data_IF_062327699794
#
_entry.id   IF_062327699794
#
_cell.length_a   1.000
_cell.length_b   1.000
_cell.length_c   1.000
_cell.angle_alpha   90.00
_cell.angle_beta   90.00
_cell.angle_gamma   90.00
#
_symmetry.space_group_name_H-M   'P 1'
#
loop_
_entity.id
_entity.type
_entity.pdbx_description
1 polymer ?
#
# COMPACT_ATOMS: atom_id res chain seq x y z
N UNK A 1 19.09 6.88 11.69
CA UNK A 1 18.83 6.44 10.72
C UNK A 1 17.04 5.67 10.75
N UNK A 2 16.34 6.50 10.20
CA UNK A 2 14.91 7.01 10.84
C UNK A 2 14.14 5.29 10.21
N UNK A 3 13.76 4.80 11.09
CA UNK A 3 12.77 3.53 10.68
C UNK A 3 11.55 4.18 9.81
N UNK A 4 11.49 4.16 8.80
CA UNK A 4 10.11 3.65 8.07
C UNK A 4 9.45 2.62 8.37
N UNK A 5 8.04 3.53 9.06
CA UNK A 5 6.54 2.57 9.79
C UNK A 5 6.40 2.23 8.14
N UNK A 6 6.33 1.05 7.50
CA UNK A 6 5.82 0.13 6.55
C UNK A 6 3.99 -0.45 7.18
N UNK A 7 3.09 -0.31 6.53
CA UNK A 7 1.51 -0.17 6.58
C UNK A 7 0.80 -1.10 5.50
N UNK A 8 -0.13 -2.08 5.53
CA UNK A 8 -0.48 -2.52 4.61
C UNK A 8 -1.87 -1.57 4.21
N UNK A 9 -2.56 -1.63 2.83
CA UNK A 9 -3.33 -0.34 2.87
C UNK A 9 -4.54 -1.55 3.18
N UNK A 10 -5.47 -0.82 3.77
CA UNK A 10 -6.57 -1.14 4.29
C UNK A 10 -6.42 -1.90 6.45
N UNK A 11 -5.01 -1.84 6.39
CA UNK A 11 -4.90 -1.72 7.76
C UNK A 11 -4.92 -0.15 9.06
N UNK A 12 -4.55 -0.21 9.77
CA UNK A 12 -4.67 1.18 10.44
C UNK A 12 -3.68 1.77 11.07
N UNK A 13 -3.25 2.96 11.15
CA UNK A 13 -2.41 3.96 11.43
C UNK A 13 -2.45 4.36 12.77
N UNK A 14 -1.55 3.48 14.12
CA UNK A 14 -1.89 4.28 15.48
C UNK A 14 -0.49 5.05 16.00
N UNK A 15 -0.52 6.07 16.09
CA UNK A 15 0.38 6.71 16.85
C UNK A 15 -0.38 6.81 18.78
N UNK A 16 0.22 6.27 19.72
CA UNK A 16 0.50 6.82 20.91
C UNK A 16 1.65 7.30 21.57
N UNK A 17 1.60 8.19 21.66
CA UNK A 17 2.88 9.26 21.84
C UNK A 17 2.56 9.90 23.05
N UNK A 18 3.42 9.49 24.23
CA UNK A 18 3.53 10.24 25.47
C UNK A 18 3.95 11.69 25.02
N UNK A 19 3.27 13.17 26.41
CA UNK A 19 3.67 14.17 25.50
C UNK A 19 3.95 15.19 27.62
N UNK A 20 5.32 14.96 27.30
CA UNK A 20 5.06 15.94 29.09
C UNK A 20 5.53 17.34 28.63
N UNK A 21 4.97 18.05 29.96
CA UNK A 21 5.15 19.73 29.53
C UNK A 21 4.61 20.09 30.44
N UNK A 22 5.00 21.45 31.15
CA UNK A 22 4.31 22.08 32.30
C UNK A 22 4.20 23.72 31.59
N UNK A 23 3.37 24.63 31.80
CA UNK A 23 2.15 24.16 31.73
C UNK A 23 2.13 22.93 30.48
N UNK A 24 1.09 22.47 30.42
CA UNK A 24 0.60 21.16 29.61
C UNK A 24 0.59 21.80 27.96
N UNK A 25 1.52 21.20 27.25
CA UNK A 25 1.72 21.80 25.87
C UNK A 25 0.43 21.51 24.92
N UNK A 26 0.05 22.32 24.07
CA UNK A 26 -0.77 22.03 22.99
C UNK A 26 -0.04 21.46 21.86
N UNK A 27 -0.58 20.34 21.47
CA UNK A 27 0.00 19.44 20.34
C UNK A 27 -1.11 19.56 19.49
N UNK A 28 -0.02 19.15 18.32
CA UNK A 28 -0.77 19.55 16.31
C UNK A 28 0.20 18.38 15.92
N UNK A 29 -1.43 17.64 15.25
CA UNK A 29 -0.29 16.50 14.21
C UNK A 29 -0.29 17.06 12.81
N UNK A 30 0.58 16.88 12.24
CA UNK A 30 1.14 17.38 10.69
C UNK A 30 1.19 15.68 9.51
N UNK A 31 0.77 16.17 8.88
CA UNK A 31 0.96 14.86 7.66
C UNK A 31 1.98 15.82 6.43
N UNK A 32 3.03 15.51 5.79
CA UNK A 32 3.84 16.17 4.90
C UNK A 32 3.47 17.48 5.10
N UNK A 33 3.63 17.95 6.46
CA UNK A 33 3.94 19.75 7.11
C UNK A 33 2.23 20.24 6.40
N UNK A 34 1.13 19.60 6.14
CA UNK A 34 -0.07 20.17 6.78
C UNK A 34 -0.76 20.00 7.85
N UNK A 35 -1.65 20.35 8.08
CA UNK A 35 -2.56 19.93 9.94
C UNK A 35 -3.58 18.99 9.51
N UNK A 36 -3.31 17.88 10.32
CA UNK A 36 -4.08 16.72 10.43
C UNK A 36 -5.44 17.56 11.25
N UNK A 37 -6.52 17.27 10.58
CA UNK A 37 -7.86 17.28 11.38
C UNK A 37 -8.34 16.09 11.82
N UNK A 38 -9.17 16.21 12.90
CA UNK A 38 -9.95 14.73 13.57
C UNK A 38 -11.09 14.91 12.65
N UNK A 39 -10.75 14.09 11.64
CA UNK A 39 -12.31 14.16 10.59
C UNK A 39 -12.22 12.73 9.71
N UNK A 40 -13.20 11.99 9.59
CA UNK A 40 -13.57 10.87 8.97
C UNK A 40 -12.88 9.48 9.18
N UNK A 41 -12.20 8.91 8.70
CA UNK A 41 -11.04 7.77 9.13
C UNK A 41 -10.12 8.17 10.05
N UNK A 42 -9.94 9.26 10.19
CA UNK A 42 -8.70 9.99 11.33
C UNK A 42 -9.31 10.54 12.68
N UNK A 43 -8.70 9.86 14.01
CA UNK A 43 -9.50 10.59 15.40
C UNK A 43 -7.89 11.16 15.92
N UNK A 44 -8.03 11.65 16.37
CA UNK A 44 -6.85 12.46 17.67
C UNK A 44 -7.70 12.32 18.57
N UNK A 45 -6.92 11.88 19.66
CA UNK A 45 -7.32 12.16 21.20
C UNK A 45 -6.32 12.80 21.95
N UNK A 46 -6.65 14.02 22.71
CA UNK A 46 -5.81 14.50 23.43
C UNK A 46 -6.67 14.60 24.76
N UNK A 47 -7.40 13.46 25.16
CA UNK A 47 -7.75 13.63 26.55
C UNK A 47 -7.33 13.66 27.67
N UNK A 48 -5.92 12.82 27.43
CA UNK A 48 -5.11 13.12 28.28
C UNK A 48 -3.82 13.79 28.10
N UNK A 49 -3.73 14.81 29.47
CA UNK A 49 -2.60 15.48 29.38
C UNK A 49 -1.39 15.07 28.85
N UNK A 50 -0.61 14.12 29.65
CA UNK A 50 0.34 13.54 29.29
C UNK A 50 0.27 12.70 27.65
N UNK A 51 -0.56 12.67 27.37
CA UNK A 51 -0.48 11.99 26.22
C UNK A 51 -1.87 11.80 24.80
N UNK A 52 -1.00 12.06 23.67
CA UNK A 52 -1.47 12.41 22.27
C UNK A 52 -1.81 10.98 21.47
N UNK A 53 -3.15 10.57 21.12
CA UNK A 53 -3.11 9.18 20.11
C UNK A 53 -3.88 9.84 18.82
N UNK A 54 -3.24 9.46 17.59
CA UNK A 54 -3.77 9.31 16.47
C UNK A 54 -4.15 8.22 15.78
N UNK A 55 -5.06 8.07 15.36
CA UNK A 55 -5.70 6.69 14.54
C UNK A 55 -6.50 6.82 13.42
N UNK A 56 -6.00 6.51 11.92
CA UNK A 56 -6.07 6.65 10.81
C UNK A 56 -7.17 5.10 10.77
N UNK A 57 -7.91 4.73 10.84
CA UNK A 57 -8.42 3.64 10.05
C UNK A 57 -8.48 3.41 8.26
N UNK A 58 -8.21 2.39 7.70
CA UNK A 58 -8.54 1.82 6.53
C UNK A 58 -7.47 2.91 6.32
N UNK A 59 -6.14 2.56 6.21
CA UNK A 59 -5.09 3.32 5.31
C UNK A 59 -5.51 2.56 3.97
N UNK A 60 -4.73 4.29 3.06
CA UNK A 60 -4.89 4.10 1.71
C UNK A 60 -3.76 4.41 1.37
N UNK A 61 -2.82 4.36 -0.22
CA UNK A 61 -1.54 5.18 -0.24
C UNK A 61 -1.44 6.73 0.18
N UNK A 62 -2.99 7.26 -0.41
CA UNK A 62 -2.51 9.00 0.11
C UNK A 62 -2.37 9.27 1.76
N UNK A 63 -2.12 8.06 2.09
CA UNK A 63 -2.14 8.12 3.71
C UNK A 63 -0.78 8.00 3.98
N UNK A 64 -0.18 8.04 3.12
CA UNK A 64 1.87 7.75 2.61
C UNK A 64 2.52 9.39 3.35
N UNK A 65 3.36 9.34 4.17
CA UNK A 65 3.90 10.64 4.40
C UNK A 65 4.76 10.91 5.33
N UNK A 66 5.63 11.99 5.57
CA UNK A 66 6.07 12.67 6.99
C UNK A 66 5.12 12.39 7.68
N UNK A 67 4.56 11.99 9.08
CA UNK A 67 3.88 12.66 10.37
C UNK A 67 4.83 13.12 10.99
N UNK A 68 4.55 14.00 11.80
CA UNK A 68 5.05 15.10 12.69
C UNK A 68 4.45 15.47 13.67
N UNK A 69 4.72 15.73 14.79
CA UNK A 69 4.01 15.91 16.01
C UNK A 69 4.89 17.19 16.51
N UNK A 70 3.71 18.04 17.37
CA UNK A 70 4.41 19.52 17.65
C UNK A 70 3.72 19.43 18.84
N UNK A 71 4.52 19.78 19.95
CA UNK A 71 4.17 20.28 20.93
C UNK A 71 4.88 21.70 21.90
N UNK A 72 4.00 22.35 21.65
CA UNK A 72 3.81 23.76 22.45
C UNK A 72 3.52 24.52 23.74
N UNK A 73 4.21 24.86 24.78
CA UNK A 73 3.63 25.85 25.56
C UNK A 73 4.01 26.68 25.24
N UNK A 74 4.16 27.83 26.85
CA UNK A 74 4.59 29.51 27.07
C UNK A 74 6.50 29.52 26.54
N UNK A 75 6.57 28.20 27.16
CA UNK A 75 8.31 28.00 27.83
C UNK A 75 8.71 27.27 26.70
N UNK A 76 8.41 26.93 25.43
CA UNK A 76 9.54 26.35 24.60
C UNK A 76 7.67 25.18 23.57
N UNK A 77 9.26 24.78 22.59
CA UNK A 77 8.17 23.85 21.45
C UNK A 77 9.31 22.55 21.24
N UNK A 78 8.53 21.17 21.63
CA UNK A 78 9.29 20.05 20.42
C UNK A 78 8.70 19.52 19.37
N UNK A 79 9.20 19.02 18.57
CA UNK A 79 8.53 17.89 17.67
C UNK A 79 9.62 16.50 17.49
N UNK A 80 8.43 15.51 16.86
CA UNK A 80 9.40 14.21 16.89
C UNK A 80 8.51 13.70 14.95
N UNK A 81 9.23 13.25 14.40
CA UNK A 81 8.78 12.98 12.97
C UNK A 81 8.98 11.44 12.85
N UNK A 82 8.12 10.92 12.15
CA UNK A 82 8.35 9.27 11.76
C UNK A 82 7.80 9.34 10.37
N UNK A 83 8.42 8.57 9.21
CA UNK A 83 7.77 8.50 7.75
C UNK A 83 6.93 7.30 7.89
N UNK A 84 5.92 7.07 6.88
CA UNK A 84 4.88 6.14 7.00
C UNK A 84 4.60 5.85 5.48
N UNK A 85 4.62 4.82 5.45
CA UNK A 85 5.22 3.66 3.86
C UNK A 85 3.74 2.93 3.87
N UNK A 86 2.51 3.39 3.28
CA UNK A 86 1.31 2.32 2.68
C UNK A 86 1.56 1.85 1.44
N UNK A 87 1.82 0.61 2.05
CA UNK A 87 1.95 -0.69 1.09
C UNK A 87 0.70 -0.98 0.29
N UNK A 88 0.14 -0.90 -0.86
CA UNK A 88 -0.86 -1.85 -1.46
C UNK A 88 -0.56 -2.85 -2.65
N UNK A 89 -1.62 -3.83 -3.21
CA UNK A 89 -0.95 -4.36 -3.90
C UNK A 89 -1.31 -3.75 -5.74
N UNK A 90 0.27 -4.20 -6.38
CA UNK A 90 0.19 -3.34 -7.96
C UNK A 90 -1.26 -3.33 -8.35
N UNK A 91 -1.44 -2.69 -9.37
CA UNK A 91 -2.87 -1.99 -10.24
C UNK A 91 -2.84 -3.47 -11.19
N UNK A 92 -4.06 -3.40 -11.94
CA UNK A 92 -4.33 -4.48 -12.74
C UNK A 92 -2.98 -4.08 -14.34
N UNK A 93 -2.21 -4.92 -14.39
CA UNK A 93 -1.37 -4.68 -15.54
C UNK A 93 -2.13 -4.35 -16.65
N UNK A 94 -1.44 -3.16 -17.57
CA UNK A 94 -1.89 -2.38 -18.73
C UNK A 94 -1.89 -3.47 -19.90
N UNK A 95 -2.66 -3.10 -20.65
CA UNK A 95 -3.27 -3.55 -22.07
C UNK A 95 -2.83 -2.83 -23.07
N UNK A 96 -2.48 -3.38 -24.52
CA UNK A 96 -3.36 -4.73 -24.49
C UNK A 96 -2.15 -5.98 -24.49
N UNK A 97 -3.19 -7.08 -23.91
CA UNK A 97 -2.43 -8.39 -24.16
C UNK A 97 -2.30 -9.14 -25.47
N UNK A 98 -0.74 -9.19 -26.09
CA UNK A 98 -0.23 -9.12 -27.13
C UNK A 98 0.17 -10.49 -27.17
N UNK A 99 -0.95 -11.68 -27.70
CA UNK A 99 -0.17 -13.11 -28.23
C UNK A 99 0.73 -12.75 -29.65
N UNK A 100 1.58 -13.73 -29.35
CA UNK A 100 2.95 -14.24 -30.64
C UNK A 100 3.38 -15.37 -30.57
N UNK A 101 3.98 -15.59 -31.91
CA UNK A 101 4.88 -16.92 -31.84
C UNK A 101 4.01 -18.04 -31.87
N UNK A 102 2.90 -17.95 -31.74
CA UNK A 102 1.47 -19.32 -31.61
C UNK A 102 2.00 -20.22 -32.52
N UNK A 103 2.41 -21.93 -31.79
CA UNK A 103 2.91 -23.26 -32.43
C UNK A 103 1.91 -23.84 -32.02
N UNK A 104 1.77 -25.23 -32.35
CA UNK A 104 1.09 -26.27 -31.58
C UNK A 104 1.75 -26.39 -30.35
N UNK A 105 2.59 -26.42 -29.45
CA UNK A 105 3.71 -26.38 -28.43
C UNK A 105 3.14 -25.05 -27.46
N UNK A 106 2.91 -23.97 -28.07
CA UNK A 106 2.35 -23.28 -27.04
C UNK A 106 2.72 -21.41 -27.88
N UNK A 107 2.36 -20.52 -27.09
CA UNK A 107 2.28 -19.26 -27.22
C UNK A 107 3.48 -18.26 -26.85
N UNK A 108 3.73 -16.80 -27.14
CA UNK A 108 4.18 -16.08 -26.31
C UNK A 108 3.12 -14.96 -25.86
N UNK A 109 3.31 -14.46 -24.81
CA UNK A 109 2.45 -13.57 -24.06
C UNK A 109 3.48 -12.21 -23.46
N UNK A 110 2.46 -11.39 -24.08
CA UNK A 110 3.49 -9.81 -23.81
C UNK A 110 2.25 -8.77 -23.19
N UNK A 111 2.70 -8.12 -21.99
CA UNK A 111 1.87 -7.10 -21.00
C UNK A 111 2.27 -6.13 -20.99
N UNK A 112 2.03 -5.05 -21.11
CA UNK A 112 2.85 -3.83 -20.04
C UNK A 112 2.95 -3.81 -18.19
N UNK A 113 3.33 -3.11 -17.48
CA UNK A 113 3.17 -2.95 -16.35
C UNK A 113 2.31 -2.42 -15.69
N UNK A 114 1.58 -2.79 -14.22
CA UNK A 114 0.67 -1.76 -14.18
C UNK A 114 1.07 -0.07 -14.10
N UNK A 115 0.58 1.18 -13.93
CA UNK A 115 0.60 2.21 -13.66
C UNK A 115 1.46 2.38 -12.53
N UNK A 116 0.38 1.99 -11.25
CA UNK A 116 1.06 1.82 -10.23
C UNK A 116 1.03 0.56 -9.08
N UNK A 117 2.57 0.17 -8.96
CA UNK A 117 3.27 -1.06 -8.63
C UNK A 117 2.55 -0.91 -7.15
N UNK A 118 1.82 -0.47 -6.63
CA UNK A 118 1.24 -0.62 -4.77
C UNK A 118 2.36 0.02 -3.99
N UNK A 119 3.57 1.27 -4.51
CA UNK A 119 4.34 1.49 -3.84
C UNK A 119 5.51 0.86 -3.05
N UNK A 120 5.73 -0.73 -3.70
CA UNK A 120 6.64 -1.55 -3.51
C UNK A 120 7.27 -2.60 -4.90
N UNK A 121 8.18 -2.73 -5.68
CA UNK A 121 8.63 -3.11 -7.02
C UNK A 121 7.90 -4.81 -7.18
N UNK A 122 7.61 -4.81 -8.39
CA UNK A 122 6.89 -5.91 -8.69
C UNK A 122 7.54 -7.08 -8.76
N UNK A 123 7.50 -8.10 -8.35
CA UNK A 123 8.24 -9.48 -7.77
C UNK A 123 7.74 -10.53 -8.95
N UNK A 124 6.53 -10.68 -9.42
CA UNK A 124 6.48 -11.14 -10.35
C UNK A 124 4.88 -10.90 -10.79
N UNK A 125 4.63 -11.97 -11.66
CA UNK A 125 3.13 -11.70 -12.75
C UNK A 125 2.42 -13.14 -12.63
N UNK A 126 1.41 -13.37 -12.23
CA UNK A 126 0.80 -14.90 -12.30
C UNK A 126 0.09 -14.19 -13.43
N UNK A 127 0.24 -15.56 -14.51
CA UNK A 127 -0.74 -16.23 -15.38
C UNK A 127 -1.53 -17.22 -15.65
N UNK A 128 -3.02 -16.88 -16.00
CA UNK A 128 -3.88 -18.19 -16.13
C UNK A 128 -4.10 -18.60 -16.92
N UNK A 129 -4.98 -19.29 -17.11
CA UNK A 129 -5.90 -19.86 -18.42
C UNK A 129 -6.96 -20.20 -18.06
N UNK A 130 -7.91 -19.95 -18.43
CA UNK A 130 -9.19 -21.12 -18.05
C UNK A 130 -9.61 -22.55 -18.99
N UNK A 131 -10.23 -23.00 -18.30
CA UNK A 131 -10.26 -24.48 -18.52
C UNK A 131 -11.88 -25.17 -18.99
N UNK A 132 -11.85 -25.84 -20.12
CA UNK A 132 -13.61 -25.82 -20.12
C UNK A 132 -14.03 -26.29 -18.68
N UNK A 133 -15.60 -25.48 -18.68
CA UNK A 133 -16.30 -25.69 -17.41
C UNK A 133 -16.14 -24.31 -16.82
N UNK A 134 -15.00 -23.37 -16.96
CA UNK A 134 -14.75 -22.44 -16.36
C UNK A 134 -13.54 -21.99 -15.75
N UNK A 135 -12.98 -23.18 -14.99
CA UNK A 135 -11.88 -23.28 -14.27
C UNK A 135 -11.01 -22.13 -14.76
N UNK A 136 -10.20 -21.90 -13.41
CA UNK A 136 -8.78 -21.08 -14.04
C UNK A 136 -7.84 -21.78 -13.54
N UNK A 137 -6.91 -22.07 -14.10
CA UNK A 137 -5.10 -22.49 -13.91
C UNK A 137 -4.08 -21.63 -14.13
N UNK A 138 -3.39 -21.50 -12.95
CA UNK A 138 -1.64 -21.20 -13.46
C UNK A 138 -1.10 -22.05 -14.77
N UNK A 139 -0.48 -20.85 -15.59
CA UNK A 139 0.02 -21.42 -16.23
C UNK A 139 1.66 -21.55 -15.82
N UNK A 140 2.08 -21.17 -14.99
CA UNK A 140 3.51 -21.45 -14.18
C UNK A 140 3.34 -22.84 -14.47
N UNK A 141 2.54 -23.57 -13.78
CA UNK A 141 2.43 -25.25 -14.13
C UNK A 141 2.32 -26.16 -15.13
N UNK A 142 2.75 -25.53 -16.04
CA UNK A 142 1.99 -26.00 -17.54
C UNK A 142 3.67 -26.11 -18.39
N UNK A 143 3.97 -27.33 -18.33
CA UNK A 143 5.11 -27.91 -19.34
C UNK A 143 4.71 -27.76 -20.53
N UNK A 144 3.63 -27.77 -20.87
CA UNK A 144 3.23 -27.90 -22.44
C UNK A 144 1.73 -26.93 -22.80
N UNK A 145 1.72 -26.44 -23.98
CA UNK A 145 0.71 -25.64 -23.89
C UNK A 145 -0.55 -26.63 -24.87
N UNK A 146 -2.07 -26.76 -24.77
CA UNK A 146 -2.68 -27.51 -25.72
C UNK A 146 -3.04 -26.34 -27.28
N UNK A 147 -3.03 -27.04 -28.09
CA UNK A 147 -2.89 -26.58 -29.33
C UNK A 147 -4.98 -26.45 -29.69
N UNK A 148 -5.61 -25.36 -29.64
CA UNK A 148 -7.02 -24.89 -30.06
C UNK A 148 -7.57 -24.65 -28.74
N UNK A 149 -6.83 -24.22 -27.79
CA UNK A 149 -7.70 -23.70 -26.40
C UNK A 149 -7.88 -22.33 -26.85
N UNK A 150 -9.00 -21.82 -26.42
CA UNK A 150 -9.49 -20.25 -26.05
C UNK A 150 -8.96 -20.43 -24.61
N UNK A 151 -8.25 -19.29 -24.72
CA UNK A 151 -7.67 -18.67 -23.43
C UNK A 151 -7.93 -17.46 -23.40
N UNK A 152 -8.91 -17.31 -22.38
CA UNK A 152 -9.16 -16.15 -21.61
C UNK A 152 -7.84 -16.30 -20.57
N UNK A 153 -7.35 -14.95 -20.70
CA UNK A 153 -6.01 -14.67 -19.61
C UNK A 153 -6.37 -13.25 -18.49
N UNK A 154 -5.75 -13.88 -17.44
CA UNK A 154 -6.32 -12.95 -15.95
C UNK A 154 -4.26 -12.95 -15.85
N UNK A 155 -3.92 -11.53 -15.22
CA UNK A 155 -2.63 -11.28 -14.66
C UNK A 155 -3.09 -10.75 -13.40
N UNK A 156 -1.92 -11.00 -12.39
CA UNK A 156 -1.71 -9.91 -11.52
C UNK A 156 -0.87 -9.55 -10.85
N UNK A 157 -0.22 -9.19 -10.69
CA UNK A 157 1.19 -8.54 -10.21
C UNK A 157 0.78 -8.54 -8.25
N UNK A 158 2.40 -8.77 -8.19
CA UNK A 158 2.96 -9.13 -6.78
C UNK A 158 3.89 -8.43 -6.24
N UNK A 159 4.28 -8.21 -4.94
CA UNK A 159 5.35 -7.30 -4.47
C UNK A 159 5.74 -8.46 -3.25
N UNK A 160 7.50 -8.13 -3.32
CA UNK A 160 8.00 -9.35 -1.92
C UNK A 160 7.45 -9.15 -0.47
N UNK A 161 7.27 -10.11 -0.15
CA UNK A 161 6.92 -10.67 1.62
C UNK A 161 5.78 -10.60 1.98
N UNK A 162 4.52 -10.29 0.54
CA UNK A 162 3.41 -10.90 1.07
C UNK A 162 2.75 -12.15 0.41
#
# INVERSE_FOLDING_TARGET
>A
MFSDLRIKAGQSINFDVNVEGEPTPKIEWFLNGEPIQSLGKTKIDNSNDNNTKLDTKDAVRADTGKYKIVATNENGRDEAEVNVNVLDIPGTPEGPLSVKDITKDGCSLRWNPPEDDGGSPITNYIVEKQEDGGRWVPLTNLRRLIPGCRMEVRWEARNAGW
#
